data_IF_342450758969
#
_entry.id   IF_342450758969
#
_cell.length_a   1.000
_cell.length_b   1.000
_cell.length_c   1.000
_cell.angle_alpha   90.00
_cell.angle_beta   90.00
_cell.angle_gamma   90.00
#
_symmetry.space_group_name_H-M   'P 1'
#
loop_
_entity.id
_entity.type
_entity.pdbx_description
1 polymer ?
#
# COMPACT_ATOMS: atom_id res chain seq x y z
N UNK A 1 -18.66 -39.28 20.25
CA UNK A 1 -18.89 -38.03 20.83
C UNK A 1 -17.19 -38.31 21.73
N UNK A 2 -16.41 -37.93 20.29
CA UNK A 2 -14.69 -37.51 20.70
C UNK A 2 -14.34 -36.15 19.93
N UNK A 3 -14.55 -35.19 20.93
CA UNK A 3 -13.98 -33.70 21.00
C UNK A 3 -12.70 -33.60 19.70
N UNK A 4 -12.64 -33.68 18.82
CA UNK A 4 -11.58 -32.89 18.24
C UNK A 4 -11.24 -31.19 18.65
N UNK A 5 -10.38 -31.73 19.62
CA UNK A 5 -9.72 -30.40 20.20
C UNK A 5 -8.71 -29.89 19.10
N UNK A 6 -9.31 -28.55 18.35
CA UNK A 6 -8.65 -27.89 17.70
C UNK A 6 -7.42 -26.95 18.45
N UNK A 7 -6.36 -27.78 17.96
CA UNK A 7 -4.69 -26.88 18.94
C UNK A 7 -4.54 -26.02 18.06
N UNK A 8 -4.60 -24.66 18.35
CA UNK A 8 -4.43 -23.31 17.56
C UNK A 8 -3.47 -22.91 18.28
N UNK A 9 -1.94 -23.29 17.38
CA UNK A 9 -0.99 -22.60 17.48
C UNK A 9 -0.77 -20.98 17.13
N UNK A 10 -0.87 -20.48 18.31
CA UNK A 10 -0.36 -18.84 18.07
C UNK A 10 0.84 -18.77 17.63
N UNK A 11 1.27 -18.38 16.41
CA UNK A 11 2.50 -18.51 16.21
C UNK A 11 3.36 -17.10 15.97
N UNK A 12 3.34 -16.63 17.39
CA UNK A 12 3.90 -15.21 17.79
C UNK A 12 5.42 -15.05 17.04
N UNK A 13 5.25 -14.10 15.51
CA UNK A 13 6.15 -14.27 15.00
C UNK A 13 7.22 -13.21 15.48
N UNK A 14 8.36 -13.92 15.98
CA UNK A 14 9.39 -12.76 16.97
C UNK A 14 10.67 -12.61 15.40
N UNK A 15 9.79 -10.98 15.14
CA UNK A 15 10.77 -10.13 13.89
C UNK A 15 11.83 -9.25 14.23
N UNK A 16 13.10 -10.74 14.47
CA UNK A 16 14.47 -10.03 14.82
C UNK A 16 14.93 -9.42 13.54
N UNK A 17 14.79 -7.76 13.73
CA UNK A 17 16.03 -7.50 12.78
C UNK A 17 17.27 -7.63 12.31
N UNK A 18 17.82 -6.86 11.41
CA UNK A 18 19.37 -7.21 10.73
C UNK A 18 20.14 -6.27 12.06
N UNK A 19 20.95 -7.87 12.19
CA UNK A 19 21.94 -6.56 13.52
C UNK A 19 23.38 -6.42 12.76
N UNK A 20 24.46 -5.18 12.88
CA UNK A 20 25.31 -4.69 12.30
C UNK A 20 26.21 -6.06 13.41
N UNK A 21 27.85 -5.83 12.73
CA UNK A 21 29.00 -6.72 13.47
C UNK A 21 29.09 -6.45 14.70
N UNK A 22 28.71 -4.89 15.53
CA UNK A 22 28.55 -4.74 16.94
C UNK A 22 27.49 -5.30 17.45
N UNK A 23 26.51 -5.93 17.11
CA UNK A 23 25.02 -6.29 17.71
C UNK A 23 24.09 -5.37 17.62
N UNK A 24 24.29 -4.08 17.21
CA UNK A 24 23.35 -3.18 17.31
C UNK A 24 22.22 -3.29 15.84
N UNK A 25 20.95 -3.16 16.57
CA UNK A 25 20.02 -3.48 15.44
C UNK A 25 20.03 -2.27 14.27
N UNK A 26 19.90 -2.60 13.05
CA UNK A 26 20.30 -1.85 12.30
C UNK A 26 18.92 -1.45 11.52
N UNK A 27 19.06 0.19 11.71
CA UNK A 27 17.38 0.63 10.85
C UNK A 27 17.65 1.03 9.91
N UNK A 28 16.83 -0.09 9.15
CA UNK A 28 16.68 -0.44 7.61
C UNK A 28 15.65 0.47 6.81
N UNK A 29 15.65 1.52 6.07
CA UNK A 29 14.30 2.30 5.61
C UNK A 29 14.38 2.87 4.39
N UNK A 30 13.30 3.81 3.59
CA UNK A 30 13.63 3.72 2.56
C UNK A 30 13.17 5.11 2.69
N UNK A 31 13.60 6.50 2.19
CA UNK A 31 12.75 7.36 2.45
C UNK A 31 11.93 8.45 0.76
N UNK A 32 10.77 8.89 1.16
CA UNK A 32 10.03 9.31 -0.12
C UNK A 32 10.80 10.77 -0.58
N UNK A 33 10.31 11.32 -1.87
CA UNK A 33 10.61 12.48 -2.45
C UNK A 33 10.66 13.83 -1.64
N UNK A 34 10.18 13.85 -0.57
CA UNK A 34 9.79 14.45 0.52
C UNK A 34 10.88 14.72 1.99
N UNK A 35 11.49 13.35 1.97
CA UNK A 35 12.28 12.68 3.18
C UNK A 35 11.75 11.92 4.27
N UNK A 36 10.27 11.47 4.21
CA UNK A 36 9.10 11.00 4.55
C UNK A 36 9.95 9.40 4.66
N UNK A 37 10.14 8.84 6.08
CA UNK A 37 10.32 7.66 6.51
C UNK A 37 9.28 6.73 5.44
N UNK A 38 9.97 5.62 5.22
CA UNK A 38 9.08 4.26 4.95
C UNK A 38 9.26 3.11 4.98
N UNK A 39 8.79 2.19 6.07
CA UNK A 39 9.33 0.97 6.29
C UNK A 39 9.74 -0.14 5.19
N UNK A 40 10.77 -1.27 5.21
CA UNK A 40 10.67 -2.08 4.65
C UNK A 40 9.64 -2.82 4.38
N UNK A 41 8.62 -3.02 3.45
CA UNK A 41 7.86 -3.52 2.71
C UNK A 41 6.74 -3.12 2.40
N UNK A 42 6.83 -1.70 2.30
CA UNK A 42 5.46 -0.43 2.50
C UNK A 42 5.38 -0.45 0.92
N UNK A 43 4.30 -0.04 0.74
CA UNK A 43 3.97 0.07 -0.74
C UNK A 43 3.79 1.49 -0.95
N UNK A 44 4.39 2.45 -1.43
CA UNK A 44 3.29 3.85 -1.85
C UNK A 44 3.55 4.30 -3.01
N UNK A 45 3.08 5.53 -3.74
CA UNK A 45 3.26 6.05 -5.13
C UNK A 45 4.12 7.20 -4.90
N UNK A 46 5.49 6.60 -5.60
CA UNK A 46 6.72 7.05 -5.61
C UNK A 46 6.80 8.58 -6.75
N UNK A 47 6.69 9.73 -6.81
CA UNK A 47 7.00 10.53 -8.14
C UNK A 47 8.70 11.14 -7.94
N UNK A 48 8.95 10.35 -8.90
CA UNK A 48 10.61 10.96 -9.25
C UNK A 48 10.54 11.36 -10.49
N UNK A 49 11.62 12.43 -10.48
CA UNK A 49 11.27 13.20 -12.10
C UNK A 49 10.18 13.69 -12.89
N UNK A 50 8.85 13.60 -12.42
CA UNK A 50 8.12 13.61 -13.03
C UNK A 50 7.24 12.70 -13.52
N UNK A 51 7.75 10.94 -13.36
CA UNK A 51 6.81 10.05 -13.50
C UNK A 51 6.37 9.55 -11.76
N UNK A 52 5.23 8.94 -11.71
CA UNK A 52 4.52 8.22 -10.78
C UNK A 52 4.57 7.11 -11.02
N UNK A 53 5.22 6.19 -10.00
CA UNK A 53 4.50 4.60 -10.15
C UNK A 53 4.70 4.03 -8.49
N UNK A 54 4.06 2.92 -8.85
CA UNK A 54 3.44 1.86 -7.35
C UNK A 54 5.57 1.55 -7.18
N UNK A 55 5.62 2.14 -5.86
CA UNK A 55 6.91 1.90 -5.15
C UNK A 55 6.97 0.40 -3.79
N UNK A 56 7.83 -0.55 -3.81
CA UNK A 56 7.77 -1.17 -2.69
C UNK A 56 9.22 -1.04 -2.49
N UNK A 57 9.37 -0.28 -0.94
CA UNK A 57 10.44 -0.20 -0.04
C UNK A 57 10.88 -1.91 0.30
N UNK A 58 12.67 -2.27 -0.12
CA UNK A 58 13.16 -3.23 0.03
C UNK A 58 15.09 -3.53 0.66
N UNK A 59 15.26 -4.34 0.04
CA UNK A 59 16.65 -4.55 0.33
C UNK A 59 17.03 -5.52 -0.53
N UNK A 60 18.27 -4.71 -1.11
CA UNK A 60 18.65 -4.76 -2.22
C UNK A 60 20.90 -5.22 -1.67
N UNK A 61 21.82 -6.16 -1.37
CA UNK A 61 22.51 -6.16 -1.70
C UNK A 61 22.99 -5.21 -0.57
N UNK A 62 22.30 -5.78 0.90
CA UNK A 62 22.05 -5.17 2.31
C UNK A 62 21.96 -3.61 2.30
N UNK A 63 21.19 -3.25 1.48
CA UNK A 63 20.48 -1.43 1.62
C UNK A 63 19.38 -1.48 1.02
N UNK A 64 18.56 -0.47 1.48
CA UNK A 64 17.65 -0.05 1.15
C UNK A 64 17.06 0.28 -0.17
N UNK A 65 16.47 -0.01 -1.06
CA UNK A 65 16.25 0.83 -1.97
C UNK A 65 14.31 0.51 -2.82
N UNK A 66 14.64 1.48 -3.71
CA UNK A 66 13.05 1.40 -4.14
C UNK A 66 12.80 0.47 -5.34
N UNK A 67 12.00 -0.65 -5.16
CA UNK A 67 11.95 -1.59 -6.60
C UNK A 67 10.36 -1.20 -6.95
N UNK A 68 10.37 -0.40 -8.39
CA UNK A 68 9.02 -0.61 -9.14
C UNK A 68 8.76 -2.00 -9.69
N UNK A 69 7.26 -1.78 -8.87
CA UNK A 69 6.50 -2.83 -8.59
C UNK A 69 5.40 -3.56 -9.79
N UNK A 70 4.70 -1.81 -9.92
CA UNK A 70 3.79 -1.84 -10.97
C UNK A 70 3.93 -0.11 -11.67
N UNK A 71 3.61 -0.04 -12.85
CA UNK A 71 3.37 1.48 -13.24
C UNK A 71 2.14 1.70 -12.95
N UNK A 72 2.94 3.59 -12.81
CA UNK A 72 1.70 4.10 -12.36
C UNK A 72 1.13 3.92 -10.81
N UNK A 73 0.24 4.93 -10.43
CA UNK A 73 -0.62 4.75 -9.20
C UNK A 73 -1.54 4.47 -9.17
N UNK A 74 -2.15 3.48 -8.62
CA UNK A 74 -3.86 3.01 -8.80
C UNK A 74 -4.67 4.57 -8.01
N UNK A 75 -5.81 5.15 -8.92
CA UNK A 75 -5.82 6.42 -8.20
C UNK A 75 -7.24 5.89 -8.29
N UNK A 76 -7.88 5.77 -6.97
CA UNK A 76 -9.21 5.84 -6.37
C UNK A 76 -10.32 6.43 -6.44
N UNK A 77 -10.42 7.74 -7.06
CA UNK A 77 -11.16 8.97 -7.17
C UNK A 77 -12.63 7.98 -6.98
N UNK A 78 -13.36 8.24 -6.07
CA UNK A 78 -15.18 8.07 -5.68
C UNK A 78 -15.40 9.17 -6.11
N UNK A 79 -15.29 10.18 -7.49
CA UNK A 79 -15.89 11.58 -7.99
C UNK A 79 -17.27 11.03 -7.46
N UNK A 80 -17.89 12.36 -6.36
CA UNK A 80 -19.30 11.82 -5.84
C UNK A 80 -20.34 12.01 -7.94
N UNK A 81 -20.46 10.94 -8.23
CA UNK A 81 -21.52 10.92 -9.39
C UNK A 81 -22.63 11.97 -9.24
N UNK A 82 -22.68 12.77 -9.98
CA UNK A 82 -23.85 14.10 -10.06
C UNK A 82 -25.20 12.82 -10.16
N UNK A 83 -25.87 12.54 -9.18
CA UNK A 83 -27.34 12.21 -9.34
C UNK A 83 -28.19 13.00 -9.86
N UNK A 84 -27.96 12.84 -11.20
CA UNK A 84 -28.75 13.70 -12.33
C UNK A 84 -30.46 13.29 -11.89
N UNK A 85 -31.66 14.21 -11.09
CA UNK A 85 -32.42 14.32 -10.84
C UNK A 85 -33.15 13.62 -12.26
N UNK A 86 -34.12 12.84 -12.30
CA UNK A 86 -34.65 12.10 -13.77
C UNK A 86 -36.10 13.17 -13.62
N UNK A 87 -35.50 14.29 -15.01
CA UNK A 87 -36.51 14.90 -15.14
C UNK A 87 -37.55 13.61 -15.81
N UNK A 88 -38.77 13.75 -15.09
CA UNK A 88 -40.11 13.29 -15.53
C UNK A 88 -40.49 14.30 -16.97
N UNK A 89 -39.92 13.76 -17.86
CA UNK A 89 -40.68 14.38 -19.25
C UNK A 89 -42.25 13.47 -19.20
N UNK A 90 -43.20 14.47 -18.58
CA UNK A 90 -44.73 13.79 -19.01
C UNK A 90 -44.82 13.91 -20.27
N UNK A 91 -45.75 12.92 -21.26
CA UNK A 91 -46.06 13.82 -22.66
C UNK A 91 -47.16 15.17 -22.45
N UNK A 92 -47.00 16.37 -23.18
CA UNK A 92 -48.26 17.15 -22.72
C UNK A 92 -48.78 16.86 -24.39
N UNK A 93 -49.86 16.39 -24.04
CA UNK A 93 -51.36 16.00 -24.70
C UNK A 93 -52.03 17.09 -24.59
N UNK A 94 -52.12 17.76 -25.43
CA UNK A 94 -53.70 18.87 -25.97
C UNK A 94 -52.84 19.47 -27.85
N UNK A 95 -53.97 19.60 -27.98
CA UNK A 95 -55.49 19.34 -28.59
C UNK A 95 -56.02 20.53 -29.73
#
# INVERSE_FOLDING_TARGET
>A
MKRLLALSLALAGLSAGPVDAAGKTVDCYCTDTQGSRVELGEQICLTVGGRSFTAQCQMSLNVPMWREIRPNCLSSSLLPRPVQPRQSSAPASSG
#
